data_IF_267723830011
#
_entry.id   IF_267723830011
#
_cell.length_a   1.000
_cell.length_b   1.000
_cell.length_c   1.000
_cell.angle_alpha   90.00
_cell.angle_beta   90.00
_cell.angle_gamma   90.00
#
_symmetry.space_group_name_H-M   'P 1'
#
loop_
_entity.id
_entity.type
_entity.pdbx_description
1 polymer ?
#
# COMPACT_ATOMS: atom_id res chain seq x y z
N UNK A 1 -7.00 2.44 -21.79
CA UNK A 1 -7.68 2.68 -22.98
C UNK A 1 -8.87 3.39 -21.97
N UNK A 2 -9.90 2.55 -21.48
CA UNK A 2 -11.11 3.08 -20.96
C UNK A 2 -11.23 3.40 -19.51
N UNK A 3 -10.23 3.85 -18.93
CA UNK A 3 -10.21 4.80 -17.64
C UNK A 3 -9.60 5.96 -17.86
N UNK A 4 -8.81 6.25 -18.87
CA UNK A 4 -8.66 7.87 -19.75
C UNK A 4 -9.73 7.73 -20.10
N UNK A 5 -10.40 7.05 -20.93
CA UNK A 5 -11.78 7.73 -21.88
C UNK A 5 -12.73 8.36 -20.82
N UNK A 6 -12.96 7.29 -19.72
CA UNK A 6 -14.15 7.89 -18.93
C UNK A 6 -13.86 9.17 -18.43
N UNK A 7 -12.21 9.77 -17.88
CA UNK A 7 -12.19 11.20 -17.56
C UNK A 7 -11.69 12.08 -18.76
N UNK A 8 -11.84 11.72 -19.60
CA UNK A 8 -11.69 12.58 -20.74
C UNK A 8 -10.07 13.06 -20.59
N UNK A 9 -9.36 12.59 -20.04
CA UNK A 9 -7.90 12.50 -19.97
C UNK A 9 -7.47 14.25 -18.60
N UNK A 10 -8.48 14.24 -18.25
CA UNK A 10 -8.66 15.47 -17.17
C UNK A 10 -8.65 14.73 -15.71
N UNK A 11 -8.05 14.78 -14.65
CA UNK A 11 -8.18 14.78 -13.45
C UNK A 11 -9.18 15.62 -13.05
N UNK A 12 -10.77 15.04 -12.48
CA UNK A 12 -11.63 16.04 -12.03
C UNK A 12 -10.99 16.67 -10.58
N UNK A 13 -11.20 17.95 -10.44
CA UNK A 13 -11.30 19.54 -10.13
C UNK A 13 -11.73 19.35 -8.81
N UNK A 14 -13.25 19.13 -8.51
CA UNK A 14 -13.67 18.71 -7.32
C UNK A 14 -13.81 17.69 -6.55
N UNK A 15 -14.40 17.36 -6.20
CA UNK A 15 -14.75 15.79 -5.69
C UNK A 15 -14.35 15.10 -6.34
N UNK A 16 -13.43 14.01 -6.69
CA UNK A 16 -13.64 12.52 -7.22
C UNK A 16 -14.38 12.02 -6.72
N UNK A 17 -15.60 11.30 -6.68
CA UNK A 17 -16.36 10.12 -6.47
C UNK A 17 -15.90 8.66 -7.15
N UNK A 18 -14.77 7.83 -6.06
CA UNK A 18 -14.09 7.42 -6.86
C UNK A 18 -15.25 5.59 -7.46
N UNK A 19 -16.11 5.81 -6.52
CA UNK A 19 -17.45 4.65 -6.77
C UNK A 19 -18.00 4.82 -7.71
N UNK A 20 -18.29 6.05 -7.83
CA UNK A 20 -19.59 6.57 -9.20
C UNK A 20 -18.42 6.26 -10.28
N UNK A 21 -17.07 6.78 -10.29
CA UNK A 21 -16.34 6.68 -11.25
C UNK A 21 -16.47 5.62 -11.71
N UNK A 22 -16.01 4.66 -11.19
CA UNK A 22 -15.73 3.38 -11.41
C UNK A 22 -17.24 2.34 -12.16
N UNK A 23 -18.03 2.79 -11.30
CA UNK A 23 -19.27 2.47 -12.09
C UNK A 23 -19.76 2.82 -13.12
N UNK A 24 -19.16 4.07 -13.78
CA UNK A 24 -19.13 4.81 -14.93
C UNK A 24 -18.67 3.99 -16.15
N UNK A 25 -17.25 3.82 -15.14
CA UNK A 25 -16.04 3.41 -16.25
C UNK A 25 -16.30 1.99 -16.62
N UNK A 26 -17.55 1.01 -15.55
CA UNK A 26 -18.12 -0.26 -15.42
C UNK A 26 -18.86 -0.63 -16.92
N UNK A 27 -19.62 0.41 -17.26
CA UNK A 27 -20.65 0.56 -18.12
C UNK A 27 -20.09 0.86 -19.54
N UNK A 28 -19.07 1.84 -19.04
CA UNK A 28 -19.06 2.27 -20.61
C UNK A 28 -18.13 0.74 -21.35
N UNK A 29 -17.09 -0.04 -20.60
CA UNK A 29 -16.59 -1.11 -21.21
C UNK A 29 -17.82 -2.09 -21.49
N UNK A 30 -19.24 -1.93 -20.64
CA UNK A 30 -19.74 -3.23 -21.03
C UNK A 30 -20.29 -2.55 -22.62
N UNK A 31 -20.78 -1.23 -22.66
CA UNK A 31 -21.52 -1.14 -23.72
C UNK A 31 -20.60 -1.27 -24.99
N UNK A 32 -19.49 -0.80 -24.49
CA UNK A 32 -18.84 -1.19 -26.03
C UNK A 32 -17.97 -2.74 -26.82
N UNK A 33 -18.31 -3.38 -25.45
CA UNK A 33 -18.11 -4.49 -25.66
C UNK A 33 -18.66 -5.44 -24.98
N UNK A 34 -19.98 -6.26 -25.03
CA UNK A 34 -20.51 -7.11 -24.55
C UNK A 34 -19.95 -8.12 -24.16
N UNK A 35 -18.90 -8.58 -24.79
CA UNK A 35 -18.34 -9.93 -24.23
C UNK A 35 -17.87 -10.22 -23.47
N UNK A 36 -17.32 -8.93 -22.61
CA UNK A 36 -16.26 -8.69 -21.55
C UNK A 36 -16.94 -9.30 -20.41
N UNK A 37 -16.55 -10.37 -19.80
CA UNK A 37 -17.19 -11.06 -18.51
C UNK A 37 -16.77 -10.06 -17.03
N UNK A 38 -18.05 -11.05 -15.87
CA UNK A 38 -17.85 -9.99 -14.61
C UNK A 38 -16.37 -9.92 -14.18
N UNK A 39 -15.28 -11.55 -14.48
CA UNK A 39 -14.55 -12.00 -13.44
C UNK A 39 -13.16 -10.62 -14.57
N UNK A 40 -13.16 -10.24 -15.69
CA UNK A 40 -12.21 -9.30 -16.05
C UNK A 40 -12.62 -7.91 -16.21
N UNK A 41 -13.84 -7.68 -15.85
CA UNK A 41 -14.00 -6.03 -15.35
C UNK A 41 -13.89 -6.16 -13.72
N UNK A 42 -14.00 -7.60 -13.04
CA UNK A 42 -13.34 -7.23 -11.54
C UNK A 42 -12.47 -6.86 -11.52
N UNK A 43 -11.74 -7.67 -12.24
CA UNK A 43 -10.01 -7.23 -12.23
C UNK A 43 -9.32 -5.98 -12.54
N UNK A 44 -10.15 -5.59 -13.73
CA UNK A 44 -10.03 -4.49 -14.07
C UNK A 44 -10.10 -2.85 -13.19
N UNK A 45 -11.26 -3.35 -12.45
CA UNK A 45 -11.99 -2.50 -11.62
C UNK A 45 -11.24 -2.62 -10.40
N UNK A 46 -10.38 -3.22 -9.99
CA UNK A 46 -9.13 -3.09 -8.81
C UNK A 46 -8.19 -2.00 -9.19
N UNK A 47 -7.66 -2.28 -10.99
CA UNK A 47 -6.61 -1.69 -11.14
C UNK A 47 -6.85 0.08 -11.57
N UNK A 48 -8.36 0.38 -11.89
CA UNK A 48 -8.52 1.14 -11.90
C UNK A 48 -8.45 2.30 -10.56
N UNK A 49 -9.38 1.48 -9.59
CA UNK A 49 -9.06 1.56 -8.44
C UNK A 49 -7.76 2.45 -7.99
N UNK A 50 -6.92 1.50 -7.56
CA UNK A 50 -5.19 1.54 -7.55
C UNK A 50 -5.24 3.09 -7.89
N UNK A 51 -5.17 3.21 -9.31
CA UNK A 51 -5.05 4.09 -10.25
C UNK A 51 -5.48 5.71 -10.21
N UNK A 52 -6.63 5.87 -9.35
CA UNK A 52 -7.59 6.82 -8.76
C UNK A 52 -6.58 7.20 -7.30
N UNK A 53 -6.35 6.44 -6.54
CA UNK A 53 -6.13 6.60 -5.45
C UNK A 53 -4.43 7.21 -5.80
N UNK A 54 -4.04 6.47 -6.64
CA UNK A 54 -2.35 6.61 -6.42
C UNK A 54 -2.23 7.68 -6.99
N UNK A 55 -3.00 8.66 -8.25
CA UNK A 55 -3.17 9.70 -8.80
C UNK A 55 -2.92 10.78 -7.84
N UNK A 56 -4.27 10.63 -6.81
CA UNK A 56 -4.59 11.72 -6.04
C UNK A 56 -3.41 11.50 -4.77
N UNK A 57 -2.61 10.51 -4.14
CA UNK A 57 -2.27 10.53 -3.11
C UNK A 57 -0.40 11.24 -4.15
N UNK A 58 -0.30 11.18 -5.21
CA UNK A 58 0.45 12.03 -5.71
C UNK A 58 0.68 13.33 -5.69
N UNK A 59 -0.37 13.89 -6.19
CA UNK A 59 -0.61 15.03 -5.83
C UNK A 59 -0.98 15.77 -5.02
N UNK A 60 -1.42 15.16 -3.47
CA UNK A 60 -1.68 15.33 -2.65
C UNK A 60 -0.28 15.50 -2.19
N UNK A 61 0.68 14.29 -1.97
CA UNK A 61 2.42 14.83 -2.06
C UNK A 61 2.73 15.81 -2.84
N UNK A 62 2.36 16.00 -3.71
CA UNK A 62 3.03 17.18 -4.70
C UNK A 62 2.67 18.52 -3.95
N UNK A 63 1.19 18.72 -3.37
CA UNK A 63 0.53 20.19 -3.10
C UNK A 63 1.15 20.65 -2.00
N UNK A 64 0.57 19.58 -0.94
CA UNK A 64 0.69 19.82 0.62
C UNK A 64 2.10 19.94 0.99
N UNK A 65 2.88 18.74 0.33
CA UNK A 65 4.48 19.62 0.94
C UNK A 65 5.13 17.97 1.91
N UNK A 66 3.55 17.20 1.95
CA UNK A 66 3.86 15.85 3.04
C UNK A 66 5.23 15.09 2.82
N UNK A 67 5.61 14.48 4.37
CA UNK A 67 6.68 14.18 4.54
C UNK A 67 6.77 12.19 3.99
N UNK A 68 4.93 11.97 3.94
CA UNK A 68 5.09 10.86 3.68
C UNK A 68 4.53 10.56 2.23
N UNK A 69 5.32 9.46 1.17
CA UNK A 69 4.99 9.54 -0.25
C UNK A 69 4.84 7.97 0.04
N UNK A 70 3.25 7.89 -0.84
CA UNK A 70 2.83 6.63 -0.81
C UNK A 70 2.17 6.21 -2.57
N UNK A 71 3.31 4.93 -2.98
CA UNK A 71 3.86 4.79 -4.29
C UNK A 71 2.57 3.60 -4.07
N UNK A 72 2.12 3.31 -5.65
CA UNK A 72 1.72 2.10 -5.74
C UNK A 72 2.57 0.54 -5.99
N UNK A 73 2.81 -0.56 -5.52
CA UNK A 73 3.75 -1.72 -5.88
C UNK A 73 3.18 -2.84 -7.18
N UNK A 74 3.64 -3.31 -8.10
CA UNK A 74 3.03 -4.24 -9.18
C UNK A 74 2.36 -5.31 -8.66
N UNK A 75 1.28 -5.53 -8.69
CA UNK A 75 1.10 -6.66 -8.31
C UNK A 75 1.17 -8.28 -9.65
N UNK A 76 2.74 -8.15 -9.44
CA UNK A 76 2.99 -9.12 -10.60
C UNK A 76 3.48 -10.59 -9.37
N UNK A 77 3.88 -11.74 -9.48
CA UNK A 77 4.49 -12.70 -9.01
C UNK A 77 6.01 -12.86 -9.04
N UNK A 78 6.65 -12.09 -9.91
CA UNK A 78 8.01 -11.54 -10.17
C UNK A 78 8.51 -10.26 -9.28
N UNK A 79 7.29 -9.47 -8.78
CA UNK A 79 8.06 -8.55 -7.62
C UNK A 79 7.92 -9.05 -6.57
N UNK A 80 9.15 -8.55 -5.73
CA UNK A 80 9.21 -8.81 -4.34
C UNK A 80 9.56 -7.39 -3.37
N UNK A 81 8.49 -6.90 -2.48
CA UNK A 81 9.04 -5.78 -2.01
C UNK A 81 10.16 -5.71 -1.16
N UNK A 82 11.00 -6.52 -1.10
CA UNK A 82 12.08 -6.66 -0.11
C UNK A 82 13.21 -5.90 -1.12
N UNK A 83 13.09 -6.02 -2.50
CA UNK A 83 14.00 -5.63 -3.15
C UNK A 83 13.94 -4.02 -3.35
N UNK A 84 13.15 -3.37 -2.77
CA UNK A 84 13.24 -1.76 -2.12
C UNK A 84 14.29 -1.43 -1.39
N UNK A 85 14.74 -2.35 -0.38
CA UNK A 85 15.52 -2.27 0.08
C UNK A 85 17.49 -2.42 -0.33
N UNK A 86 18.49 -1.91 0.39
CA UNK A 86 18.86 -1.80 -0.07
C UNK A 86 20.13 -3.00 0.18
N UNK A 87 20.97 -3.90 -0.42
CA UNK A 87 21.71 -5.10 -0.36
C UNK A 87 21.93 -5.39 1.29
N UNK A 88 22.14 -4.53 2.01
CA UNK A 88 22.86 -4.07 3.03
C UNK A 88 22.02 -4.97 4.08
N UNK A 89 20.51 -4.54 3.62
CA UNK A 89 19.00 -4.81 4.45
C UNK A 89 18.00 -6.23 3.80
N UNK A 90 17.92 -6.05 2.68
CA UNK A 90 17.57 -6.92 1.66
C UNK A 90 18.06 -8.76 1.88
N UNK A 91 19.23 -8.87 2.34
CA UNK A 91 20.30 -9.84 2.60
C UNK A 91 19.39 -10.96 3.84
N UNK A 92 19.08 -10.01 4.77
CA UNK A 92 18.07 -10.93 5.78
C UNK A 92 17.02 -11.43 4.92
N UNK A 93 16.45 -10.91 4.65
CA UNK A 93 14.83 -11.64 4.41
C UNK A 93 15.71 -12.52 3.03
N UNK A 94 16.35 -12.26 2.10
CA UNK A 94 16.53 -13.55 1.11
C UNK A 94 17.28 -14.61 2.54
N UNK A 95 18.67 -14.35 3.04
CA UNK A 95 18.59 -15.30 3.88
C UNK A 95 17.82 -16.75 4.79
N UNK A 96 16.93 -15.38 5.18
CA UNK A 96 15.54 -16.10 6.03
C UNK A 96 14.72 -17.13 5.11
N UNK A 97 14.57 -16.55 3.97
CA UNK A 97 13.79 -17.76 2.89
C UNK A 97 14.54 -18.56 2.50
N UNK A 98 15.79 -18.30 2.28
CA UNK A 98 16.66 -19.90 2.16
C UNK A 98 17.13 -20.56 2.79
N UNK A 99 17.20 -20.07 4.39
CA UNK A 99 16.89 -20.86 5.72
C UNK A 99 16.07 -21.73 5.50
N UNK A 100 14.99 -21.40 5.85
CA UNK A 100 13.35 -21.93 5.41
C UNK A 100 13.12 -23.19 4.40
N UNK A 101 13.28 -22.88 3.49
CA UNK A 101 13.49 -23.87 1.88
C UNK A 101 14.30 -25.00 2.77
N UNK A 102 15.89 -24.75 3.05
CA UNK A 102 16.94 -25.87 3.27
C UNK A 102 16.53 -26.51 3.86
N UNK A 103 15.90 -26.22 5.40
CA UNK A 103 15.58 -27.07 6.55
C UNK A 103 14.58 -27.65 6.66
N UNK A 104 13.53 -27.14 5.80
CA UNK A 104 12.13 -27.72 6.28
C UNK A 104 11.27 -27.84 4.75
N UNK A 105 12.07 -27.71 3.96
CA UNK A 105 11.51 -27.01 2.39
C UNK A 105 10.13 -26.64 2.48
N UNK A 106 10.20 -25.48 3.30
CA UNK A 106 9.15 -24.53 3.55
C UNK A 106 9.42 -23.44 2.74
N UNK A 107 8.44 -22.78 1.92
CA UNK A 107 8.30 -21.40 1.25
C UNK A 107 7.96 -20.38 2.09
N UNK A 108 8.25 -19.29 2.53
CA UNK A 108 8.09 -18.47 3.01
C UNK A 108 6.82 -17.32 1.79
N UNK A 109 5.87 -17.67 1.53
CA UNK A 109 4.83 -17.06 0.69
C UNK A 109 4.54 -15.43 1.07
N UNK A 110 4.93 -14.82 0.13
CA UNK A 110 4.53 -13.16 0.97
C UNK A 110 3.50 -12.45 -0.67
N UNK A 111 2.85 -11.84 -0.75
CA UNK A 111 1.88 -11.27 -1.28
C UNK A 111 2.34 -9.75 -1.09
N UNK A 112 2.43 -9.23 -2.39
CA UNK A 112 3.61 -7.94 -2.01
C UNK A 112 1.74 -7.04 -1.93
N UNK A 113 1.92 -6.25 -0.64
CA UNK A 113 0.90 -5.11 -0.56
C UNK A 113 0.68 -4.42 -1.75
N UNK A 114 -0.29 -3.26 -1.78
CA UNK A 114 -0.84 -2.80 -3.21
C UNK A 114 -0.07 -1.36 -3.22
N UNK A 115 -0.03 -0.65 -1.87
CA UNK A 115 1.23 0.60 -1.30
C UNK A 115 2.11 0.33 -0.80
N UNK A 116 3.51 1.09 -1.42
CA UNK A 116 4.51 1.14 0.13
C UNK A 116 4.42 2.61 0.30
N UNK A 117 4.80 2.77 1.70
CA UNK A 117 4.80 4.16 2.30
C UNK A 117 6.00 4.50 2.66
N UNK A 118 6.82 5.26 2.14
CA UNK A 118 7.96 5.80 2.47
C UNK A 118 7.74 7.24 3.33
N UNK A 119 9.13 7.41 4.12
CA UNK A 119 9.67 8.48 4.73
C UNK A 119 9.98 9.26 4.19
N UNK A 120 9.93 10.39 3.78
CA UNK A 120 10.30 11.26 2.46
C UNK A 120 11.53 12.02 3.25
N UNK A 121 11.70 12.60 4.30
CA UNK A 121 12.60 13.32 5.12
C UNK A 121 13.93 12.83 5.25
N UNK A 122 14.39 11.73 4.78
CA UNK A 122 15.50 11.00 4.54
C UNK A 122 15.89 10.52 3.32
N UNK A 123 14.59 10.92 2.28
CA UNK A 123 15.01 9.89 0.79
C UNK A 123 16.08 11.53 0.01
N UNK A 124 16.79 10.37 -0.48
CA UNK A 124 17.57 11.47 -1.23
C UNK A 124 16.75 11.19 -2.47
N UNK A 125 16.02 10.69 -3.12
CA UNK A 125 15.53 10.59 -4.27
C UNK A 125 15.02 11.77 -4.80
N UNK A 126 15.75 12.19 -5.84
CA UNK A 126 14.92 13.62 -6.67
C UNK A 126 13.93 13.49 -7.59
N UNK A 127 13.03 13.15 -6.66
CA UNK A 127 11.50 13.20 -7.49
C UNK A 127 11.04 14.68 -7.40
N UNK A 128 10.38 14.87 -8.87
CA UNK A 128 9.56 16.02 -9.12
C UNK A 128 8.30 16.05 -8.25
N UNK A 129 7.81 17.43 -7.79
CA UNK A 129 6.86 17.91 -6.83
C UNK A 129 6.04 18.60 -7.99
N UNK A 130 6.06 17.94 -9.60
CA UNK A 130 5.02 18.35 -10.07
C UNK A 130 3.86 17.78 -10.03
N UNK A 131 2.21 18.26 -9.78
CA UNK A 131 1.29 17.33 -9.74
C UNK A 131 0.67 16.91 -10.72
N UNK A 132 0.09 16.01 -11.20
CA UNK A 132 -0.02 14.99 -12.47
C UNK A 132 -2.02 16.41 -12.51
N UNK A 133 -1.93 16.97 -13.88
CA UNK A 133 -2.77 17.12 -14.31
C UNK A 133 -3.98 16.57 -14.93
N UNK A 134 -3.20 16.24 -16.45
CA UNK A 134 -3.79 15.43 -16.69
C UNK A 134 -3.40 13.81 -17.12
N UNK A 135 -4.28 12.63 -17.64
CA UNK A 135 -4.00 11.45 -17.51
C UNK A 135 -4.22 11.11 -18.83
N UNK A 136 -3.02 10.48 -19.51
CA UNK A 136 -2.66 9.53 -20.31
C UNK A 136 -2.08 8.02 -20.59
N UNK A 137 -1.70 7.54 -21.06
CA UNK A 137 -1.02 5.93 -21.04
C UNK A 137 0.91 6.60 -20.46
N UNK A 138 1.22 7.60 -21.09
CA UNK A 138 2.39 8.66 -20.17
C UNK A 138 2.40 8.34 -18.75
N UNK A 139 1.04 8.85 -18.27
CA UNK A 139 0.98 9.21 -16.79
C UNK A 139 0.89 7.71 -15.92
N UNK A 140 -0.21 6.96 -16.37
CA UNK A 140 -0.41 5.62 -16.09
C UNK A 140 0.69 4.95 -16.15
N UNK A 141 1.67 4.48 -16.95
CA UNK A 141 2.86 4.20 -16.94
C UNK A 141 3.90 4.82 -16.05
N UNK A 142 3.96 6.04 -16.09
CA UNK A 142 4.81 7.05 -14.66
C UNK A 142 4.80 6.57 -13.43
N UNK A 143 3.28 6.41 -13.29
CA UNK A 143 2.83 6.24 -11.93
C UNK A 143 2.71 4.73 -11.41
N UNK A 144 2.63 3.53 -12.22
CA UNK A 144 3.12 2.26 -12.37
C UNK A 144 4.37 2.03 -12.19
N UNK A 145 5.27 2.36 -12.63
CA UNK A 145 6.82 2.79 -12.50
C UNK A 145 7.62 3.24 -11.33
N UNK A 146 7.08 4.05 -11.03
CA UNK A 146 7.33 5.35 -10.26
C UNK A 146 8.19 4.67 -8.91
N UNK A 147 7.82 3.74 -7.91
CA UNK A 147 8.88 3.08 -7.13
C UNK A 147 9.91 2.20 -7.80
N UNK A 148 9.83 2.09 -9.10
CA UNK A 148 11.28 1.41 -9.31
C UNK A 148 12.73 2.72 -9.22
N UNK A 149 12.49 3.59 -9.28
CA UNK A 149 13.23 4.58 -8.42
C UNK A 149 13.84 4.82 -6.78
N UNK A 150 13.35 3.53 -5.95
CA UNK A 150 13.24 3.38 -4.71
C UNK A 150 13.89 1.94 -4.84
N UNK A 151 13.91 0.87 -5.50
CA UNK A 151 14.65 -0.17 -5.79
C UNK A 151 16.00 -0.41 -5.39
N UNK A 152 16.69 -1.19 -4.67
CA UNK A 152 17.69 -1.03 -4.01
C UNK A 152 18.47 -0.14 -3.22
N UNK A 153 17.59 1.06 -2.66
CA UNK A 153 18.21 2.59 -2.74
C UNK A 153 17.53 2.42 -0.74
N UNK A 154 16.51 1.89 -0.71
CA UNK A 154 15.77 1.99 0.91
C UNK A 154 16.68 1.77 1.93
N UNK A 155 16.93 2.21 3.19
CA UNK A 155 17.03 1.86 4.15
C UNK A 155 16.27 1.37 4.61
N UNK A 156 16.61 0.93 6.08
CA UNK A 156 15.57 0.13 7.32
C UNK A 156 14.86 1.13 7.69
N UNK A 157 14.84 2.35 7.87
CA UNK A 157 13.79 3.24 7.82
C UNK A 157 12.85 4.09 7.14
N UNK A 158 13.34 4.12 5.66
CA UNK A 158 12.66 4.80 4.67
C UNK A 158 11.42 4.19 4.12
N UNK A 159 11.12 2.90 4.58
CA UNK A 159 9.92 2.36 4.93
C UNK A 159 8.99 2.22 5.85
N UNK A 160 8.18 3.18 6.05
CA UNK A 160 7.44 3.12 7.21
C UNK A 160 6.02 2.29 7.65
N UNK A 161 5.55 1.77 6.13
CA UNK A 161 4.69 1.02 6.29
C UNK A 161 4.29 0.63 4.76
N UNK A 162 2.89 -0.18 4.67
CA UNK A 162 2.53 -0.44 3.60
C UNK A 162 0.84 -0.33 3.81
N UNK A 163 0.29 -0.19 2.23
CA UNK A 163 -1.00 -0.34 2.64
C UNK A 163 -1.89 -1.40 1.25
N UNK A 164 -2.73 -2.32 1.36
CA UNK A 164 -3.45 -3.08 0.89
C UNK A 164 -4.90 -2.52 0.51
N UNK A 165 -5.48 -2.57 -0.60
CA UNK A 165 -6.74 -2.06 -1.28
C UNK A 165 -7.52 -3.02 -2.02
N UNK A 166 -8.87 -2.95 -1.65
CA UNK A 166 -9.85 -4.09 -1.97
C UNK A 166 -10.81 -2.68 -2.59
N UNK A 167 -11.64 -3.27 -3.53
CA UNK A 167 -12.97 -2.85 -4.16
C UNK A 167 -14.14 -3.42 -3.23
N UNK A 168 -13.72 -4.29 -2.67
CA UNK A 168 -14.60 -4.93 -1.40
C UNK A 168 -14.04 -5.30 -0.88
N UNK A 169 -14.53 -6.10 0.47
CA UNK A 169 -14.03 -6.79 1.60
C UNK A 169 -15.23 -8.01 1.83
N UNK A 170 -14.66 -9.30 0.75
CA UNK A 170 -15.20 -10.42 0.81
C UNK A 170 -14.48 -10.92 2.23
N UNK A 171 -14.89 -12.11 2.80
CA UNK A 171 -14.08 -13.17 4.12
C UNK A 171 -12.66 -13.36 3.61
N UNK A 172 -12.87 -14.06 2.63
CA UNK A 172 -11.08 -14.12 1.61
C UNK A 172 -10.46 -13.41 1.58
N UNK A 173 -10.98 -12.15 1.38
CA UNK A 173 -9.83 -10.53 1.04
C UNK A 173 -9.49 -10.12 2.15
N UNK A 174 -10.40 -10.09 3.58
CA UNK A 174 -10.04 -9.79 4.94
C UNK A 174 -9.36 -10.74 5.50
N UNK A 175 -8.57 -12.40 5.24
CA UNK A 175 -7.73 -12.83 5.45
C UNK A 175 -6.21 -12.45 5.05
N UNK A 176 -6.52 -12.69 3.49
CA UNK A 176 -5.64 -11.92 2.67
C UNK A 176 -4.67 -10.57 3.64
N UNK A 177 -5.43 -9.53 3.74
CA UNK A 177 -5.14 -8.30 4.37
C UNK A 177 -4.08 -8.85 5.72
N UNK A 178 -5.11 -9.38 6.59
CA UNK A 178 -4.50 -9.57 7.74
C UNK A 178 -3.36 -10.67 8.04
N UNK A 179 -3.11 -11.58 7.01
CA UNK A 179 -2.17 -12.49 6.63
C UNK A 179 -0.77 -11.73 6.10
N UNK A 180 -1.42 -10.91 5.10
CA UNK A 180 -0.47 -9.79 4.58
C UNK A 180 0.58 -9.42 5.73
N UNK A 181 -0.23 -8.45 6.66
CA UNK A 181 -0.27 -7.39 7.82
C UNK A 181 0.86 -8.02 9.04
N UNK A 182 0.21 -9.49 9.20
CA UNK A 182 0.95 -10.21 9.87
C UNK A 182 2.70 -10.53 9.91
N UNK A 183 2.27 -11.34 8.19
CA UNK A 183 3.98 -11.44 8.21
C UNK A 183 4.62 -10.15 7.86
N UNK A 184 4.36 -8.85 7.01
CA UNK A 184 5.39 -7.80 6.91
C UNK A 184 5.54 -7.63 8.12
N UNK A 185 5.04 -7.28 9.53
CA UNK A 185 5.31 -7.14 10.77
C UNK A 185 6.47 -8.10 11.09
N UNK A 186 6.42 -9.26 10.87
CA UNK A 186 6.77 -10.10 11.23
C UNK A 186 8.59 -10.14 10.42
N UNK A 187 8.73 -10.01 9.76
CA UNK A 187 9.91 -10.28 8.64
C UNK A 187 10.46 -8.62 8.98
N UNK A 188 9.56 -7.30 9.68
CA UNK A 188 10.03 -6.49 10.07
C UNK A 188 11.23 -6.59 11.27
N UNK A 189 10.47 -7.05 12.31
CA UNK A 189 10.91 -7.42 13.50
C UNK A 189 12.04 -8.47 13.13
N UNK A 190 11.89 -9.07 11.98
CA UNK A 190 13.38 -9.92 11.97
C UNK A 190 14.13 -9.20 11.61
N UNK A 191 14.25 -8.27 10.29
CA UNK A 191 14.98 -6.79 10.35
C UNK A 191 15.53 -6.42 11.11
N UNK A 192 14.78 -5.89 12.11
CA UNK A 192 15.39 -4.85 13.66
C UNK A 192 16.56 -5.80 13.87
N UNK A 193 16.09 -7.49 14.63
CA UNK A 193 16.75 -8.06 15.29
C UNK A 193 18.47 -8.32 14.57
N UNK A 194 18.42 -8.13 13.17
CA UNK A 194 19.34 -8.86 12.29
C UNK A 194 20.29 -7.26 12.65
N UNK A 195 19.38 -6.21 12.18
CA UNK A 195 20.47 -5.08 12.05
C UNK A 195 20.79 -4.90 13.32
N UNK A 196 20.38 -4.74 14.48
CA UNK A 196 20.70 -4.93 15.91
C UNK A 196 19.93 -2.78 16.54
N UNK A 197 18.76 -2.94 15.81
CA UNK A 197 18.12 -1.46 15.84
C UNK A 197 17.99 -1.25 17.09
N UNK A 198 18.28 -0.20 18.40
CA UNK A 198 17.87 -0.07 19.86
C UNK A 198 16.36 0.65 19.85
N UNK A 199 15.82 1.14 19.10
CA UNK A 199 14.82 1.50 19.08
C UNK A 199 13.82 1.55 17.78
N UNK A 200 13.35 0.16 17.68
CA UNK A 200 12.71 -0.19 16.71
C UNK A 200 11.44 0.99 16.24
N UNK A 201 10.95 1.50 15.46
CA UNK A 201 10.28 1.81 14.96
C UNK A 201 8.96 0.54 14.62
N UNK A 202 7.51 0.33 14.89
CA UNK A 202 6.50 -0.17 14.39
C UNK A 202 6.14 -0.30 12.98
N UNK A 203 6.60 -1.27 11.85
CA UNK A 203 5.82 -1.13 10.56
C UNK A 203 4.22 -1.13 10.57
N UNK A 204 3.78 0.21 9.99
CA UNK A 204 2.47 -0.07 9.70
C UNK A 204 1.87 -0.58 8.77
N UNK A 205 0.86 -1.30 8.49
CA UNK A 205 -0.19 -1.72 7.93
C UNK A 205 -1.43 -1.20 7.95
N UNK A 206 -1.44 -1.23 6.42
CA UNK A 206 -3.51 -0.01 6.56
C UNK A 206 -4.10 -0.96 5.56
N UNK A 207 -5.45 -1.07 5.71
CA UNK A 207 -6.37 -1.55 5.05
C UNK A 207 -7.51 -0.45 4.35
N UNK A 208 -7.35 -0.74 2.90
CA UNK A 208 -8.04 0.28 2.62
C UNK A 208 -9.18 -0.19 2.09
N UNK A 209 -10.95 -0.32 1.67
CA UNK A 209 -11.59 -0.20 0.62
C UNK A 209 -13.02 0.69 0.33
N UNK A 210 -13.21 0.82 -1.24
CA UNK A 210 -14.59 1.57 -1.16
C UNK A 210 -15.80 1.85 -0.18
N UNK A 211 -16.08 0.74 0.40
CA UNK A 211 -17.04 0.48 1.49
C UNK A 211 -16.17 -0.39 2.94
N UNK A 212 -16.46 0.28 3.53
CA UNK A 212 -16.42 -0.37 4.85
C UNK A 212 -17.03 -0.45 6.07
N UNK A 213 -17.37 -1.58 7.00
CA UNK A 213 -18.46 -1.33 7.53
C UNK A 213 -17.71 -2.22 9.15
N UNK A 214 -18.75 -1.98 10.24
CA UNK A 214 -18.18 -2.32 11.45
C UNK A 214 -17.31 -3.94 11.97
N UNK A 215 -17.76 -4.45 10.77
CA UNK A 215 -17.64 -5.98 11.20
C UNK A 215 -16.28 -5.90 10.25
N UNK A 216 -16.19 -5.37 9.46
CA UNK A 216 -14.65 -5.28 8.46
C UNK A 216 -13.91 -5.02 9.13
N UNK A 217 -14.08 -3.40 9.99
CA UNK A 217 -13.31 -3.08 10.72
C UNK A 217 -12.26 -4.28 12.12
N UNK A 218 -13.64 -4.60 12.96
CA UNK A 218 -13.31 -5.73 13.88
C UNK A 218 -12.79 -6.81 13.03
N UNK A 219 -12.97 -7.33 12.18
CA UNK A 219 -12.37 -8.49 11.98
C UNK A 219 -11.06 -8.19 11.35
N UNK A 220 -10.95 -7.09 10.52
CA UNK A 220 -9.29 -6.59 10.17
C UNK A 220 -8.04 -6.26 11.35
N UNK A 221 -8.55 -5.48 12.55
CA UNK A 221 -8.23 -5.48 13.68
C UNK A 221 -7.67 -6.57 14.66
N UNK A 222 -7.38 -7.73 13.98
CA UNK A 222 -6.70 -8.79 14.80
C UNK A 222 -5.36 -8.84 15.01
N UNK A 223 -5.27 -9.60 15.93
CA UNK A 223 -3.30 -9.84 16.96
C UNK A 223 -2.68 -10.16 15.38
N UNK A 224 -1.67 -9.28 15.25
CA UNK A 224 -0.29 -10.46 14.43
C UNK A 224 0.34 -11.06 15.34
N UNK A 225 0.36 -12.38 14.19
CA UNK A 225 0.49 -13.16 15.05
C UNK A 225 1.82 -13.54 15.61
N UNK A 226 2.77 -13.58 15.00
CA UNK A 226 4.40 -13.46 15.65
C UNK A 226 4.73 -12.50 16.98
N UNK A 227 3.34 -11.38 17.23
CA UNK A 227 3.86 -10.70 18.51
C UNK A 227 3.25 -11.64 20.09
N UNK A 228 2.16 -12.49 19.62
CA UNK A 228 2.11 -12.81 20.58
C UNK A 228 3.23 -13.86 21.30
N UNK A 229 3.70 -14.53 20.46
CA UNK A 229 5.33 -15.23 20.95
C UNK A 229 6.44 -14.46 21.41
N UNK A 230 6.06 -13.46 21.68
CA UNK A 230 7.05 -12.98 21.72
C UNK A 230 6.95 -11.80 23.44
N UNK A 231 7.58 -12.59 23.97
CA UNK A 231 7.72 -12.10 25.82
C UNK A 231 8.43 -10.63 26.06
N UNK A 232 8.91 -9.58 24.93
CA UNK A 232 9.20 -8.85 25.25
C UNK A 232 8.77 -7.48 24.65
N UNK A 233 7.62 -7.74 23.95
CA UNK A 233 6.81 -7.07 23.19
C UNK A 233 5.15 -6.90 23.37
N UNK A 234 4.91 -5.63 23.15
CA UNK A 234 3.30 -5.36 23.53
C UNK A 234 2.79 -6.24 22.07
N UNK A 235 1.50 -6.93 22.47
CA UNK A 235 0.82 -7.72 21.06
C UNK A 235 0.57 -6.66 20.13
N UNK A 236 1.23 -6.82 19.14
CA UNK A 236 0.37 -5.70 17.82
C UNK A 236 -0.65 -5.90 16.97
N UNK A 237 -1.12 -5.34 16.03
CA UNK A 237 -2.50 -5.32 15.60
C UNK A 237 -1.70 -5.88 13.84
N UNK A 238 -2.00 -6.81 12.87
CA UNK A 238 -2.16 -7.25 11.81
C UNK A 238 -2.45 -6.25 11.13
N UNK A 239 -3.32 -5.32 10.91
CA UNK A 239 -3.74 -4.27 10.33
C UNK A 239 -3.88 -3.25 11.36
N UNK A 240 -3.17 -2.03 11.50
CA UNK A 240 -3.47 -1.01 12.29
C UNK A 240 -4.50 -0.10 12.07
N UNK A 241 -4.92 0.37 10.79
CA UNK A 241 -6.55 0.62 10.72
C UNK A 241 -6.98 0.90 9.02
N UNK A 242 -8.09 0.92 9.23
CA UNK A 242 -8.49 0.87 7.95
C UNK A 242 -9.46 2.02 7.72
N UNK A 243 -9.15 2.31 6.43
CA UNK A 243 -9.73 3.44 5.71
C UNK A 243 -11.23 2.92 4.50
N UNK A 244 -11.89 3.60 4.82
CA UNK A 244 -12.90 3.29 3.57
C UNK A 244 -12.31 4.62 2.51
N UNK A 245 -11.89 4.65 1.03
CA UNK A 245 -11.97 5.65 0.48
C UNK A 245 -12.63 5.45 -0.68
N UNK A 246 -13.66 5.89 -0.47
CA UNK A 246 -14.76 6.14 -1.71
C UNK A 246 -15.09 7.09 -2.63
N UNK A 247 -13.61 8.41 -2.18
CA UNK A 247 -13.82 9.33 -2.93
C UNK A 247 -12.46 10.00 -2.06
N UNK A 248 -11.90 11.08 -3.13
CA UNK A 248 -10.68 12.00 -2.97
C UNK A 248 -10.98 12.61 -1.51
N UNK A 249 -12.37 13.19 -0.97
CA UNK A 249 -12.18 13.43 0.59
C UNK A 249 -11.92 12.46 1.32
N UNK A 250 -12.44 11.28 1.42
CA UNK A 250 -11.98 10.45 2.24
C UNK A 250 -10.68 10.16 2.35
N UNK A 251 -9.77 10.10 1.05
CA UNK A 251 -8.77 9.72 0.41
C UNK A 251 -7.53 10.45 1.64
N UNK A 252 -8.03 12.28 1.64
CA UNK A 252 -7.26 13.25 1.84
C UNK A 252 -7.49 12.95 3.35
N UNK A 253 -8.34 12.58 4.15
CA UNK A 253 -8.73 12.48 5.62
C UNK A 253 -8.08 11.07 6.16
N UNK A 254 -7.71 9.82 5.39
CA UNK A 254 -7.09 9.12 5.35
C UNK A 254 -5.75 9.08 5.66
N UNK A 255 -4.98 10.27 4.27
CA UNK A 255 -3.26 10.08 4.61
C UNK A 255 -3.32 10.61 6.16
N UNK A 256 -3.88 12.32 6.25
CA UNK A 256 -3.82 12.51 7.65
C UNK A 256 -4.04 11.41 8.67
N UNK A 257 -4.43 10.85 8.97
CA UNK A 257 -4.76 9.90 10.46
C UNK A 257 -3.64 9.24 9.88
N UNK A 258 -3.22 8.70 8.89
CA UNK A 258 -1.81 7.62 8.53
C UNK A 258 -0.62 8.76 8.87
N UNK A 259 -0.54 9.71 8.75
CA UNK A 259 0.62 10.78 9.18
C UNK A 259 0.52 11.27 10.65
N UNK A 260 -0.45 11.05 11.61
CA UNK A 260 -0.45 11.16 12.67
C UNK A 260 -0.12 9.94 13.61
N UNK A 261 -0.25 8.32 12.69
CA UNK A 261 0.13 7.12 13.24
C UNK A 261 1.35 7.00 13.34
N UNK A 262 1.98 7.00 11.84
CA UNK A 262 3.27 7.55 11.20
C UNK A 262 4.39 8.51 11.77
N UNK A 263 4.02 8.93 12.16
CA UNK A 263 4.31 10.63 13.10
C UNK A 263 3.84 10.80 14.35
N UNK A 264 3.69 9.76 14.90
CA UNK A 264 3.53 10.56 16.26
C UNK A 264 4.46 11.71 16.97
N UNK A 265 3.05 12.91 17.34
CA UNK A 265 4.16 14.03 18.20
C UNK A 265 4.92 13.20 18.66
N UNK A 266 6.35 13.84 19.14
CA UNK A 266 6.76 13.17 21.15
C UNK A 266 5.63 13.89 21.60
N UNK A 267 5.08 13.20 22.42
CA UNK A 267 4.81 13.73 23.79
C UNK A 267 6.07 14.07 24.83
N UNK A 268 6.32 14.91 25.04
CA UNK A 268 7.12 15.18 25.84
C UNK A 268 6.91 14.69 26.81
N UNK A 269 7.88 13.74 27.56
CA UNK A 269 7.46 12.90 28.66
C UNK A 269 7.93 14.01 30.30
N UNK A 270 7.01 14.40 30.31
CA UNK A 270 6.95 15.09 31.57
C UNK A 270 7.27 14.53 32.84
#
# INVERSE_FOLDING_TARGET
AAFIAAINGKIPTDEWDYEAHLDYIQKLVQTEDTRVTAGAISNCRGAWFEWMIAIDIFNNWCLNGHELLMLPLPNISRFDCATLYQDNVSKYIFDLRKKLKASLDIELITSNPDFVIFDTTNLTSNLSRDPIETVDEDTIEFIDNLFRKFVGTCSFRDIIGYMATKTSLRPDRRLQIVHEGSLTKAMYVHLQTRLWVDQPRSIKYFGASLKLNDKDRRALKTVATHSITTVLSEPERAVDECFELSSRKKLVSAIFDMESMLFPSSVEEI
#
